data_IF_085756461429
#
_entry.id   IF_085756461429
#
_cell.length_a   1.000
_cell.length_b   1.000
_cell.length_c   1.000
_cell.angle_alpha   90.00
_cell.angle_beta   90.00
_cell.angle_gamma   90.00
#
_symmetry.space_group_name_H-M   'P 1'
#
loop_
_entity.id
_entity.type
_entity.pdbx_description
1 polymer ?
#
# COMPACT_ATOMS: atom_id res chain seq x y z
N UNK A 1 -19.00 -5.12 6.28
CA UNK A 1 -17.56 -5.04 5.69
C UNK A 1 -16.58 -4.25 6.72
N UNK A 2 -15.82 -5.07 7.46
CA UNK A 2 -14.74 -4.54 8.28
C UNK A 2 -13.06 -4.62 7.47
N UNK A 3 -13.04 -3.44 7.16
CA UNK A 3 -11.69 -3.31 6.56
C UNK A 3 -11.81 -1.89 6.15
N UNK A 4 -10.12 -1.27 6.53
CA UNK A 4 -9.58 0.41 6.57
C UNK A 4 -9.39 0.27 5.30
N UNK A 5 -9.16 1.40 5.07
CA UNK A 5 -8.19 1.89 3.83
C UNK A 5 -7.52 0.76 2.57
N UNK A 6 -6.68 0.20 3.58
CA UNK A 6 -6.30 -1.17 2.98
C UNK A 6 -7.23 -2.34 3.26
N UNK A 7 -7.86 -2.33 2.89
CA UNK A 7 -8.84 -3.84 3.76
C UNK A 7 -8.42 -4.55 4.83
N UNK A 8 -8.97 -6.05 5.34
CA UNK A 8 -8.09 -6.92 6.43
C UNK A 8 -6.79 -7.21 6.27
N UNK A 9 -6.24 -7.07 7.57
CA UNK A 9 -5.02 -6.59 7.72
C UNK A 9 -4.52 -7.60 8.39
N UNK A 10 -3.65 -8.98 8.47
CA UNK A 10 -3.15 -10.60 9.26
C UNK A 10 -2.22 -9.95 9.83
N UNK A 11 -1.34 -9.07 9.24
CA UNK A 11 -0.63 -8.51 10.21
C UNK A 11 0.74 -7.14 9.91
N UNK A 12 1.40 -6.69 10.75
CA UNK A 12 1.74 -5.61 10.44
C UNK A 12 3.16 -5.45 11.01
N UNK A 13 4.25 -4.98 10.41
CA UNK A 13 5.10 -4.53 11.30
C UNK A 13 5.69 -2.98 10.51
N UNK A 14 6.28 -2.08 11.76
CA UNK A 14 7.00 -1.01 12.04
C UNK A 14 7.82 -0.42 12.14
N UNK A 15 8.47 0.76 11.53
CA UNK A 15 10.31 0.93 12.57
C UNK A 15 10.06 2.80 12.04
N UNK A 16 10.20 3.41 12.75
CA UNK A 16 10.92 4.48 12.51
C UNK A 16 12.40 5.09 12.67
N UNK A 17 12.41 5.94 11.39
CA UNK A 17 13.60 6.49 11.21
C UNK A 17 14.28 8.22 11.65
N UNK A 18 15.26 8.57 12.04
CA UNK A 18 15.33 9.39 11.54
C UNK A 18 16.24 10.07 10.32
N UNK A 19 15.34 10.46 9.31
CA UNK A 19 16.11 11.03 8.33
C UNK A 19 16.98 12.30 7.99
N UNK A 20 17.08 13.54 9.20
CA UNK A 20 17.61 14.66 9.31
C UNK A 20 16.89 15.33 8.73
N UNK A 21 15.78 15.66 8.55
CA UNK A 21 14.45 16.47 8.05
C UNK A 21 13.61 17.14 9.17
N UNK A 22 13.95 16.49 10.74
CA UNK A 22 13.18 17.56 12.03
C UNK A 22 11.81 16.72 12.02
N UNK A 23 11.72 15.39 10.99
CA UNK A 23 10.22 14.69 11.20
C UNK A 23 10.79 13.37 11.33
N UNK A 24 10.10 12.78 11.65
CA UNK A 24 10.19 11.00 11.94
C UNK A 24 9.84 10.67 10.76
N UNK A 25 10.15 9.48 10.30
CA UNK A 25 10.07 8.35 9.05
C UNK A 25 9.71 7.41 9.27
N UNK A 26 8.48 7.02 8.89
CA UNK A 26 8.20 5.44 9.18
C UNK A 26 7.80 4.59 8.12
N UNK A 27 8.65 3.18 8.26
CA UNK A 27 8.66 2.49 7.21
C UNK A 27 7.51 1.36 7.79
N UNK A 28 6.28 1.02 7.04
CA UNK A 28 5.81 -0.26 7.51
C UNK A 28 5.57 -1.15 6.03
N UNK A 29 5.66 -2.37 6.74
CA UNK A 29 5.24 -4.02 5.92
C UNK A 29 4.05 -3.91 6.83
N UNK A 30 2.90 -4.63 6.07
CA UNK A 30 1.39 -4.16 6.10
C UNK A 30 1.41 -6.01 5.41
N UNK A 31 0.73 -7.15 5.81
CA UNK A 31 0.55 -8.10 4.92
C UNK A 31 -1.16 -8.46 5.06
N UNK A 32 -1.67 -8.11 4.13
CA UNK A 32 -3.35 -8.53 3.74
C UNK A 32 -3.59 -9.46 3.98
N UNK A 33 -5.08 -9.84 4.49
CA UNK A 33 -5.56 -11.50 4.34
C UNK A 33 -6.20 -11.67 3.41
N UNK A 34 -5.60 -11.77 2.12
CA UNK A 34 -5.79 -12.51 0.88
C UNK A 34 -5.37 -14.22 0.30
N UNK A 35 -5.92 -14.51 -0.24
CA UNK A 35 -5.77 -16.02 -0.73
C UNK A 35 -4.53 -16.43 -1.67
N UNK A 36 -4.29 -14.91 -2.80
CA UNK A 36 -3.02 -14.86 -3.73
C UNK A 36 -1.65 -15.43 -2.92
N UNK A 37 -1.24 -16.68 -3.66
CA UNK A 37 0.21 -16.85 -3.56
C UNK A 37 0.36 -15.69 -5.17
N UNK A 38 2.34 -15.21 -4.76
CA UNK A 38 3.12 -14.26 -5.61
C UNK A 38 2.67 -14.99 -7.01
N UNK A 39 2.68 -16.37 -7.31
CA UNK A 39 2.62 -16.62 -8.78
C UNK A 39 0.93 -16.47 -9.28
N UNK A 40 0.21 -16.71 -8.39
CA UNK A 40 -1.35 -16.31 -8.72
C UNK A 40 -1.50 -15.10 -9.18
N UNK A 41 -0.88 -13.84 -8.21
CA UNK A 41 -1.37 -12.78 -8.53
C UNK A 41 -0.24 -12.26 -9.64
N UNK A 42 0.92 -12.68 -9.85
CA UNK A 42 1.44 -12.70 -11.13
C UNK A 42 0.75 -12.91 -12.52
N UNK A 43 -0.44 -13.63 -12.39
CA UNK A 43 -1.34 -14.33 -13.41
C UNK A 43 -2.56 -13.16 -13.43
N UNK A 44 -2.90 -13.07 -12.59
CA UNK A 44 -3.98 -12.03 -12.40
C UNK A 44 -3.66 -10.78 -12.82
N UNK A 45 -2.34 -10.30 -12.54
CA UNK A 45 -2.39 -8.86 -13.26
C UNK A 45 -1.69 -8.87 -14.85
N UNK A 46 -2.01 -10.39 -15.36
CA UNK A 46 -2.22 -10.35 -16.97
C UNK A 46 -3.21 -10.02 -17.47
N UNK A 47 -4.62 -9.66 -16.35
CA UNK A 47 -5.57 -9.78 -16.36
C UNK A 47 -5.64 -7.71 -16.68
N UNK A 48 -6.68 -7.33 -17.64
CA UNK A 48 -6.96 -5.83 -18.11
C UNK A 48 -8.16 -5.15 -16.81
N UNK A 49 -8.87 -5.80 -16.46
CA UNK A 49 -9.56 -5.42 -15.96
C UNK A 49 -9.20 -5.39 -14.32
N UNK A 50 -8.41 -6.72 -13.63
CA UNK A 50 -7.70 -6.61 -12.79
C UNK A 50 -6.69 -5.45 -12.27
N UNK A 51 -6.02 -5.60 -13.35
CA UNK A 51 -5.00 -3.98 -13.52
C UNK A 51 -5.72 -3.03 -13.52
N UNK A 52 -6.46 -2.23 -14.09
CA UNK A 52 -7.50 -0.66 -13.67
C UNK A 52 -7.91 -0.60 -12.48
N UNK A 53 -8.62 -1.82 -12.47
CA UNK A 53 -9.01 -1.66 -10.79
C UNK A 53 -8.05 -1.36 -9.49
N UNK A 54 -6.98 -2.21 -10.33
CA UNK A 54 -5.56 -2.14 -9.10
C UNK A 54 -4.90 -0.90 -8.73
N UNK A 55 -4.79 -0.47 -9.97
CA UNK A 55 -4.63 1.17 -9.84
C UNK A 55 -5.31 2.43 -9.62
N UNK A 56 -6.67 2.13 -10.13
CA UNK A 56 -7.63 3.02 -9.34
C UNK A 56 -7.96 2.90 -7.78
N UNK A 57 -7.61 1.53 -7.17
CA UNK A 57 -7.04 1.71 -5.98
C UNK A 57 -5.84 2.39 -5.19
N UNK A 58 -4.99 2.04 -6.18
CA UNK A 58 -3.76 2.73 -5.30
C UNK A 58 -3.55 4.60 -5.64
N UNK A 59 -4.09 5.06 -6.53
CA UNK A 59 -4.33 5.88 -6.73
C UNK A 59 -5.25 6.79 -6.01
N UNK A 60 -6.10 6.21 -5.33
CA UNK A 60 -7.11 6.55 -3.94
C UNK A 60 -6.07 6.46 -2.83
N UNK A 61 -5.65 5.40 -2.17
CA UNK A 61 -4.66 5.68 -1.36
C UNK A 61 -3.54 5.92 -0.93
N UNK A 62 -2.82 6.10 -2.36
CA UNK A 62 -1.67 6.95 -2.08
C UNK A 62 -1.45 7.71 -2.51
N UNK A 63 -1.48 9.53 -1.65
CA UNK A 63 -0.99 10.32 -1.60
C UNK A 63 0.33 11.23 -1.05
N UNK A 64 0.52 11.68 -2.14
CA UNK A 64 2.02 12.30 -1.66
C UNK A 64 1.77 14.07 -1.91
N UNK A 65 2.12 14.69 -0.51
CA UNK A 65 2.04 15.89 -0.71
C UNK A 65 3.58 16.17 -0.66
N UNK A 66 4.01 16.67 -1.39
CA UNK A 66 5.20 17.37 -2.24
C UNK A 66 4.96 18.72 -1.64
N UNK A 67 5.13 19.07 -0.46
CA UNK A 67 5.05 20.13 0.19
C UNK A 67 5.55 21.58 -0.82
N UNK A 68 4.78 21.97 -1.26
CA UNK A 68 5.42 23.10 -2.19
C UNK A 68 5.71 24.38 -1.39
N UNK A 69 7.08 24.11 -0.76
CA UNK A 69 8.02 25.12 0.42
C UNK A 69 8.44 25.68 -0.69
N UNK A 70 7.91 26.84 -1.58
CA UNK A 70 8.52 28.49 -1.49
C UNK A 70 8.28 28.85 0.05
#
# INVERSE_FOLDING_TARGET
MLGGVLGPAKAYFGTVENQGRGSLHLHLLIWLNHEYSPAQLKEKIQNEDFRKNLLKYLEDIIKEDLDSFR
#
